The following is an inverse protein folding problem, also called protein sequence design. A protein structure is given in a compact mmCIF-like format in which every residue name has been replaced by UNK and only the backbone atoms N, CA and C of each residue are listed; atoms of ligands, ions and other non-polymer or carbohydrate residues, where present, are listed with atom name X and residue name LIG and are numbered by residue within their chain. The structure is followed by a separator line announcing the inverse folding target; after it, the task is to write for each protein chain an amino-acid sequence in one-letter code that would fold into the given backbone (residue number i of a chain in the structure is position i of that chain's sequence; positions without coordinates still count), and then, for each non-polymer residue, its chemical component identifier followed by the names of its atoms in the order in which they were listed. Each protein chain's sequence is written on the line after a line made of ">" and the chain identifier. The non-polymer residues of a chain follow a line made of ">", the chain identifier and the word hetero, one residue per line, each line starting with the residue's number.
data_IF_656839822663
#
_entry.id   IF_656839822663
#
_cell.length_a   1.000
_cell.length_b   1.000
_cell.length_c   1.000
_cell.angle_alpha   90.00
_cell.angle_beta   90.00
_cell.angle_gamma   90.00
#
_symmetry.space_group_name_H-M   'P 1'
#
loop_
_entity.id
_entity.type
_entity.pdbx_description
1 polymer ?
#
# COMPACT_ATOMS: atom_id res chain seq x y z
N UNK A 1 12.83 16.74 30.38
CA UNK A 1 12.56 17.64 29.83
C UNK A 1 10.96 17.55 29.19
N UNK A 2 10.34 18.59 29.27
CA UNK A 2 8.73 19.19 29.36
C UNK A 2 8.00 18.60 27.68
N UNK A 3 8.95 18.38 26.72
CA UNK A 3 8.59 17.02 25.95
C UNK A 3 8.31 16.02 25.76
N UNK A 4 8.87 15.37 26.87
CA UNK A 4 8.87 14.08 27.34
C UNK A 4 8.02 13.85 28.41
N UNK A 5 7.79 14.81 29.15
CA UNK A 5 6.23 15.00 30.13
C UNK A 5 5.26 15.00 29.54
N UNK A 6 5.74 15.37 27.89
CA UNK A 6 3.90 15.75 27.02
C UNK A 6 4.13 15.08 26.23
N UNK A 7 4.58 13.91 26.52
CA UNK A 7 4.47 12.41 25.37
C UNK A 7 4.77 13.07 24.01
N UNK A 8 5.20 13.97 23.95
CA UNK A 8 5.59 14.64 22.67
C UNK A 8 6.69 13.72 21.58
N UNK A 9 7.85 13.59 22.88
CA UNK A 9 9.12 12.87 22.18
C UNK A 9 9.20 11.34 23.15
N UNK A 10 10.33 10.65 22.79
CA UNK A 10 10.57 9.73 23.25
C UNK A 10 12.20 9.94 23.48
N UNK A 11 12.84 9.59 24.28
CA UNK A 11 14.56 9.34 23.99
C UNK A 11 15.26 8.31 23.47
N UNK A 12 16.10 8.48 22.69
CA UNK A 12 16.69 6.95 22.16
C UNK A 12 18.12 7.23 22.06
N UNK A 13 18.85 6.30 21.58
CA UNK A 13 20.12 6.54 21.69
C UNK A 13 20.93 7.22 20.76
N UNK A 14 21.55 8.41 21.04
CA UNK A 14 21.59 9.43 20.24
C UNK A 14 20.86 10.46 19.64
N UNK A 15 19.72 10.71 20.61
CA UNK A 15 18.78 11.91 20.29
C UNK A 15 17.45 11.62 20.78
N UNK A 16 16.04 12.17 20.01
CA UNK A 16 15.26 12.48 20.98
C UNK A 16 14.21 12.26 19.42
N UNK A 17 12.85 11.27 19.67
CA UNK A 17 12.27 11.08 18.32
C UNK A 17 10.82 10.95 18.80
N UNK A 18 9.70 12.43 17.71
CA UNK A 18 8.81 12.72 18.27
C UNK A 18 8.05 11.45 18.43
N UNK A 19 6.92 11.27 19.18
CA UNK A 19 6.20 9.92 19.45
C UNK A 19 4.82 10.31 18.45
N UNK A 20 4.55 11.00 17.42
CA UNK A 20 3.84 11.29 16.41
C UNK A 20 4.36 9.91 15.66
N UNK A 21 5.73 10.08 15.44
CA UNK A 21 6.31 9.39 14.38
C UNK A 21 6.67 7.80 14.79
N UNK A 22 6.55 7.29 15.45
CA UNK A 22 6.18 5.61 15.75
C UNK A 22 4.61 5.64 15.96
N UNK A 23 3.71 6.53 15.94
CA UNK A 23 2.19 5.85 15.81
C UNK A 23 2.22 6.35 15.16
N UNK A 24 1.42 4.50 14.54
CA UNK A 24 1.08 4.56 13.61
C UNK A 24 -0.57 5.20 13.16
N UNK A 25 -0.42 5.92 12.02
CA UNK A 25 -1.54 6.66 11.34
C UNK A 25 -3.12 6.12 12.19
N UNK A 26 -4.35 6.45 12.21
CA UNK A 26 -5.78 5.83 12.27
C UNK A 26 -5.40 5.58 10.40
N UNK A 27 -6.71 4.65 10.31
CA UNK A 27 -7.19 4.95 8.56
C UNK A 27 -8.43 5.90 8.20
N UNK A 28 -8.62 6.89 9.39
CA UNK A 28 -9.11 8.10 8.53
C UNK A 28 -8.22 9.28 8.40
N UNK A 29 -6.90 9.39 9.42
CA UNK A 29 -5.86 9.77 9.19
C UNK A 29 -5.46 9.92 7.34
N UNK A 30 -4.83 8.66 7.45
CA UNK A 30 -4.39 7.73 6.14
C UNK A 30 -5.27 8.48 5.27
N UNK A 31 -6.64 8.45 5.27
CA UNK A 31 -7.44 8.87 3.97
C UNK A 31 -6.98 10.57 3.53
N UNK A 32 -6.91 11.02 4.78
CA UNK A 32 -6.61 12.91 4.47
C UNK A 32 -5.62 12.85 3.57
N UNK A 33 -4.78 12.63 4.25
CA UNK A 33 -2.91 12.64 4.24
C UNK A 33 -2.23 12.23 2.63
N UNK A 34 -2.37 13.23 1.62
CA UNK A 34 -2.07 13.20 0.60
C UNK A 34 -3.32 12.65 -0.24
N UNK A 35 -4.23 12.99 0.06
CA UNK A 35 -5.44 12.70 -0.65
C UNK A 35 -5.59 12.98 -2.18
N UNK A 36 -4.93 14.19 -2.69
CA UNK A 36 -4.99 14.55 -4.09
C UNK A 36 -3.99 13.76 -4.91
N UNK A 37 -2.73 13.16 -4.42
CA UNK A 37 -1.80 12.34 -4.73
C UNK A 37 -2.11 11.05 -4.99
N UNK A 38 -3.01 10.20 -3.97
CA UNK A 38 -3.21 8.99 -4.34
C UNK A 38 -4.37 9.28 -5.00
N UNK A 39 -5.37 10.45 -5.48
CA UNK A 39 -6.24 10.22 -6.10
C UNK A 39 -5.61 10.29 -7.53
N UNK A 40 -4.97 10.36 -7.70
CA UNK A 40 -3.83 10.52 -9.13
C UNK A 40 -3.33 9.01 -9.19
N UNK A 41 -2.78 9.01 -8.51
CA UNK A 41 -2.29 7.36 -7.82
C UNK A 41 -3.37 6.20 -8.89
N UNK A 42 -4.22 6.19 -8.11
CA UNK A 42 -5.34 5.25 -7.80
C UNK A 42 -6.31 5.65 -9.39
N UNK A 43 -6.38 6.80 -9.77
CA UNK A 43 -6.60 6.84 -11.32
C UNK A 43 -5.65 6.39 -12.46
N UNK A 44 -4.41 6.58 -11.88
CA UNK A 44 -3.71 5.19 -12.88
C UNK A 44 -3.27 4.10 -12.76
N UNK A 45 -3.68 4.02 -11.55
CA UNK A 45 -3.28 2.33 -10.90
C UNK A 45 -4.86 1.52 -11.99
N UNK A 46 -6.15 2.06 -12.27
CA UNK A 46 -7.59 1.86 -12.74
C UNK A 46 -7.03 1.42 -14.31
N UNK A 47 -5.99 2.29 -14.86
CA UNK A 47 -5.56 2.06 -16.20
C UNK A 47 -5.30 1.01 -16.58
N UNK A 48 -4.34 -0.07 -15.63
CA UNK A 48 -3.88 -1.13 -15.52
C UNK A 48 -4.91 -2.17 -15.67
N UNK A 49 -6.18 -1.76 -15.32
CA UNK A 49 -7.01 -3.06 -15.36
C UNK A 49 -7.94 -3.61 -16.67
N UNK A 50 -7.80 -4.72 -16.61
CA UNK A 50 -8.85 -4.99 -17.59
C UNK A 50 -10.17 -5.94 -17.35
N UNK A 51 -11.42 -5.73 -18.33
CA UNK A 51 -12.39 -5.87 -18.19
C UNK A 51 -12.44 -7.80 -18.08
N UNK A 52 -12.75 -8.03 -16.54
CA UNK A 52 -12.76 -9.42 -16.32
C UNK A 52 -11.38 -10.04 -15.39
N UNK A 53 -10.92 -8.69 -14.97
CA UNK A 53 -9.83 -9.50 -14.47
C UNK A 53 -10.12 -9.25 -12.76
N UNK A 54 -9.62 -10.46 -12.26
CA UNK A 54 -9.74 -10.07 -10.40
C UNK A 54 -8.56 -9.95 -10.22
N UNK A 55 -8.76 -9.19 -9.44
CA UNK A 55 -7.67 -8.09 -8.18
C UNK A 55 -7.85 -8.15 -7.32
N UNK A 56 -6.65 -7.62 -6.48
CA UNK A 56 -6.19 -7.65 -4.99
C UNK A 56 -6.09 -6.35 -4.69
N UNK A 57 -6.54 -5.71 -3.69
CA UNK A 57 -6.56 -4.34 -2.93
C UNK A 57 -6.29 -4.77 -1.39
N UNK A 58 -5.36 -3.78 -1.60
CA UNK A 58 -4.73 -4.12 0.31
C UNK A 58 -5.44 -3.47 1.20
N UNK A 59 -5.05 -3.33 2.37
CA UNK A 59 -5.19 -2.13 3.65
C UNK A 59 -5.24 -0.61 3.51
N UNK A 60 -4.58 -0.45 2.41
CA UNK A 60 -3.88 0.90 2.42
C UNK A 60 -5.35 2.04 1.73
N UNK A 61 -5.03 3.40 2.24
CA UNK A 61 -5.84 4.68 1.49
C UNK A 61 -5.79 4.93 0.08
N UNK A 62 -4.31 4.17 -0.68
CA UNK A 62 -3.79 4.50 -1.59
C UNK A 62 -4.31 3.68 -2.58
N UNK A 63 -4.92 2.21 -2.15
CA UNK A 63 -5.46 1.39 -3.05
C UNK A 63 -6.98 1.85 -2.81
N UNK A 64 -7.77 2.06 -1.67
CA UNK A 64 -8.87 3.29 -1.77
C UNK A 64 -8.98 3.52 -2.55
N UNK A 65 -8.04 4.44 -2.96
CA UNK A 65 -8.18 5.60 -3.60
C UNK A 65 -9.08 5.48 -4.80
N UNK A 66 -8.37 3.90 -5.72
CA UNK A 66 -8.81 3.93 -6.62
C UNK A 66 -10.47 3.41 -7.12
N UNK A 67 -10.95 3.18 -5.73
CA UNK A 67 -12.42 2.68 -5.86
C UNK A 67 -13.04 3.90 -7.41
N UNK A 68 -13.35 5.35 -6.85
CA UNK A 68 -13.80 5.94 -7.64
C UNK A 68 -13.48 5.73 -9.11
N UNK A 69 -12.44 5.56 -9.34
CA UNK A 69 -12.18 5.44 -10.62
C UNK A 69 -12.56 4.13 -11.73
N UNK A 70 -13.12 3.25 -10.57
CA UNK A 70 -12.70 1.35 -11.56
C UNK A 70 -14.50 1.56 -12.09
N UNK A 71 -14.40 1.32 -13.32
CA UNK A 71 -15.30 1.60 -14.35
C UNK A 71 -15.63 0.61 -15.68
N UNK A 72 -14.68 -0.85 -15.32
CA UNK A 72 -14.70 -2.21 -15.94
C UNK A 72 -15.64 -3.10 -15.11
N UNK A 73 -15.98 -4.66 -15.65
CA UNK A 73 -16.29 -5.53 -14.79
C UNK A 73 -14.97 -6.36 -14.10
N UNK A 74 -14.81 -6.55 -13.24
CA UNK A 74 -14.07 -6.53 -11.71
C UNK A 74 -14.00 -7.97 -11.02
N UNK A 75 -14.03 -9.01 -10.27
CA UNK A 75 -13.62 -9.68 -8.95
C UNK A 75 -12.51 -8.92 -8.28
N UNK A 76 -13.36 -8.30 -6.89
CA UNK A 76 -11.77 -7.65 -6.07
C UNK A 76 -12.16 -8.44 -4.87
N UNK A 77 -11.05 -8.87 -4.42
CA UNK A 77 -10.13 -9.23 -3.54
C UNK A 77 -9.89 -8.31 -2.66
N UNK A 78 -10.07 -8.20 -1.06
CA UNK A 78 -9.94 -7.41 -0.34
C UNK A 78 -9.95 -8.14 1.30
N UNK A 79 -8.88 -7.14 2.04
CA UNK A 79 -9.26 -7.84 3.49
C UNK A 79 -9.42 -6.15 4.26
N UNK A 80 -9.70 -5.40 3.33
CA UNK A 80 -10.10 -4.39 3.65
C UNK A 80 -11.56 -3.64 3.91
N UNK A 81 -12.24 -3.31 5.14
CA UNK A 81 -13.28 -3.21 4.90
C UNK A 81 -14.21 -1.65 4.43
N UNK A 82 -13.36 -0.80 4.04
CA UNK A 82 -13.47 0.30 3.24
C UNK A 82 -13.45 -0.16 1.94
N UNK A 83 -12.70 -0.78 1.80
CA UNK A 83 -13.04 -1.09 0.41
C UNK A 83 -13.85 -1.76 -0.24
N UNK A 84 -14.55 -2.73 0.60
CA UNK A 84 -15.45 -3.63 0.19
C UNK A 84 -16.72 -2.91 0.24
N UNK A 85 -16.80 -1.57 1.63
CA UNK A 85 -17.77 -0.76 1.59
C UNK A 85 -18.02 -0.22 0.53
N UNK A 86 -16.68 0.81 0.44
CA UNK A 86 -16.73 1.51 -1.09
C UNK A 86 -17.26 0.87 -2.35
N UNK A 87 -17.39 -0.37 -2.66
CA UNK A 87 -17.90 -1.52 -3.82
C UNK A 87 -18.86 -1.96 -3.41
N UNK A 88 -19.45 -2.09 -2.59
CA UNK A 88 -20.80 -2.50 -2.22
C UNK A 88 -22.19 -1.97 -2.88
N UNK A 89 -21.97 -0.97 -3.48
CA UNK A 89 -22.86 -0.25 -4.82
C UNK A 89 -22.55 -0.14 -6.24
N UNK A 90 -20.91 -0.79 -6.33
CA UNK A 90 -20.78 -0.94 -7.76
C UNK A 90 -21.05 -2.11 -8.22
N UNK A 91 -22.05 -1.81 -9.24
CA UNK A 91 -22.48 -3.35 -9.82
C UNK A 91 -21.59 -3.57 -11.26
N UNK A 92 -20.39 -2.88 -11.15
CA UNK A 92 -19.39 -3.53 -11.86
C UNK A 92 -17.82 -4.39 -11.17
N UNK A 93 -18.22 -4.09 -9.79
CA UNK A 93 -17.67 -5.11 -9.08
C UNK A 93 -17.92 -6.31 -8.18
N UNK A 94 -17.59 -7.53 -8.69
CA UNK A 94 -17.73 -8.22 -7.33
C UNK A 94 -16.97 -8.79 -6.63
N UNK A 95 -17.76 -8.44 -5.20
CA UNK A 95 -16.86 -8.27 -4.28
C UNK A 95 -16.20 -9.34 -3.14
N UNK A 96 -15.30 -10.04 -2.95
CA UNK A 96 -15.04 -10.97 -1.88
C UNK A 96 -14.36 -10.26 -0.92
N UNK A 97 -14.49 -9.80 0.33
CA UNK A 97 -14.20 -9.51 1.59
C UNK A 97 -13.60 -10.97 2.36
N UNK A 98 -12.02 -10.66 2.40
CA UNK A 98 -11.59 -11.37 3.28
C UNK A 98 -11.82 -11.75 4.72
N UNK A 99 -12.26 -12.12 5.62
CA UNK A 99 -12.37 -12.03 6.99
C UNK A 99 -11.17 -12.58 7.84
N UNK A 100 -11.49 -12.33 8.91
CA UNK A 100 -10.23 -12.67 9.96
C UNK A 100 -10.02 -11.91 11.04
N UNK A 101 -8.76 -11.36 12.13
CA UNK A 101 -8.62 -10.59 13.58
C UNK A 101 -8.30 -9.34 12.57
N UNK A 102 -9.37 -8.58 13.15
CA UNK A 102 -9.95 -7.22 12.97
C UNK A 102 -9.02 -6.62 12.94
N UNK A 103 -8.07 -5.94 12.74
CA UNK A 103 -7.30 -4.40 13.12
C UNK A 103 -7.77 -3.24 12.81
N UNK A 104 -8.05 -2.45 14.27
CA UNK A 104 -8.80 -1.64 14.18
C UNK A 104 -8.18 -0.06 13.70
N UNK A 105 -7.36 -0.07 13.67
CA UNK A 105 -6.15 1.11 13.08
C UNK A 105 -6.58 1.62 11.75
N UNK A 106 -6.47 -0.02 10.81
CA UNK A 106 -6.25 -0.03 9.22
C UNK A 106 -7.75 -0.47 9.10
N UNK A 107 -8.74 -0.88 9.91
CA UNK A 107 -9.70 -1.67 9.53
C UNK A 107 -9.45 -2.37 8.34
N UNK A 108 -9.02 -3.44 8.98
CA UNK A 108 -8.28 -4.33 7.65
C UNK A 108 -8.31 -5.89 8.41
N UNK A 109 -8.72 -7.04 8.00
CA UNK A 109 -8.69 -8.15 8.56
C UNK A 109 -7.13 -9.06 8.72
N UNK A 110 -6.60 -9.45 9.26
CA UNK A 110 -5.31 -10.25 9.98
C UNK A 110 -4.84 -11.09 9.93
N UNK A 111 -3.68 -12.11 10.07
CA UNK A 111 -3.80 -13.53 10.83
C UNK A 111 -3.95 -14.70 10.14
N UNK A 112 -3.47 -15.86 10.65
CA UNK A 112 -3.75 -16.98 9.88
C UNK A 112 -4.88 -17.34 8.78
N UNK A 113 -6.01 -16.93 9.83
CA UNK A 113 -7.21 -17.38 9.10
C UNK A 113 -7.81 -16.51 8.14
N UNK A 114 -7.30 -15.23 7.51
CA UNK A 114 -7.06 -14.13 6.61
C UNK A 114 -6.11 -15.17 5.16
N UNK A 115 -4.83 -15.35 5.78
CA UNK A 115 -3.90 -15.70 5.29
C UNK A 115 -4.11 -16.70 4.38
N UNK A 116 -4.53 -17.73 5.36
CA UNK A 116 -4.96 -19.52 4.84
C UNK A 116 -6.30 -18.71 3.81
N UNK A 117 -6.98 -18.31 4.02
CA UNK A 117 -8.38 -18.12 2.93
C UNK A 117 -7.74 -17.73 1.84
N UNK A 118 -6.77 -16.01 2.07
CA UNK A 118 -6.44 -15.50 0.67
C UNK A 118 -5.45 -16.62 -0.03
N UNK A 119 -4.82 -16.93 0.20
CA UNK A 119 -3.95 -18.76 -0.16
C UNK A 119 -4.88 -19.08 -1.42
N UNK A 120 -6.26 -19.18 -1.07
CA UNK A 120 -6.96 -20.29 -1.87
C UNK A 120 -7.52 -19.33 -3.08
N UNK A 121 -6.91 -18.30 -3.36
CA UNK A 121 -7.03 -18.09 -4.75
C UNK A 121 -6.02 -17.12 -5.05
N UNK A 122 -6.59 -17.12 -6.79
CA UNK A 122 -5.19 -16.32 -7.59
C UNK A 122 -5.46 -15.43 -8.50
N UNK A 123 -5.03 -14.19 -8.39
CA UNK A 123 -5.36 -12.75 -9.08
C UNK A 123 -4.53 -12.48 -9.83
N UNK A 124 -4.99 -11.86 -10.99
CA UNK A 124 -4.52 -10.88 -12.32
C UNK A 124 -3.39 -10.79 -11.68
N UNK A 125 -3.93 -9.41 -11.17
CA UNK A 125 -3.09 -8.42 -10.34
C UNK A 125 -3.52 -7.65 -8.94
N UNK A 126 -2.70 -7.29 -7.98
CA UNK A 126 -2.53 -7.10 -7.00
C UNK A 126 -2.23 -5.56 -7.00
N UNK A 127 -2.76 -4.93 -6.45
CA UNK A 127 -2.33 -3.37 -6.29
C UNK A 127 -2.34 -3.51 -4.37
N UNK A 128 -0.90 -2.79 -3.81
CA UNK A 128 -0.68 -2.69 -2.65
C UNK A 128 -0.11 -1.50 -2.55
N UNK A 129 0.17 -1.26 -1.33
CA UNK A 129 1.33 0.05 -1.03
C UNK A 129 1.79 -0.61 0.46
N UNK A 130 2.75 0.35 1.08
CA UNK A 130 3.41 0.21 1.86
C UNK A 130 3.60 1.70 2.78
N UNK A 131 4.44 1.32 4.25
CA UNK A 131 4.68 2.63 4.72
C UNK A 131 6.04 3.39 4.20
N UNK A 132 7.12 2.62 3.63
CA UNK A 132 7.72 3.14 2.54
C UNK A 132 8.51 2.39 1.44
N UNK A 133 9.18 2.83 0.41
CA UNK A 133 10.14 2.41 -0.15
C UNK A 133 11.65 3.31 -0.50
N UNK A 134 12.38 2.11 0.00
CA UNK A 134 13.70 2.55 -0.28
C UNK A 134 14.88 2.07 -1.45
N UNK A 135 15.33 2.48 -2.42
CA UNK A 135 15.81 1.83 -3.82
C UNK A 135 16.57 0.44 -3.17
N UNK A 136 17.68 0.58 -2.35
CA UNK A 136 18.85 -0.53 -1.94
C UNK A 136 18.13 -1.41 -0.96
N UNK A 137 16.95 -1.03 -0.67
CA UNK A 137 16.16 -1.80 1.00
C UNK A 137 15.11 -2.28 1.05
N UNK A 138 14.66 -2.08 -0.26
CA UNK A 138 13.43 -3.06 -0.58
C UNK A 138 12.16 -1.98 0.04
N UNK A 139 11.05 -2.75 0.16
CA UNK A 139 9.34 -2.18 0.61
C UNK A 139 9.27 -2.77 2.10
N UNK A 140 9.06 -1.91 2.88
CA UNK A 140 8.91 -1.81 4.55
C UNK A 140 7.65 -1.36 4.56
N UNK A 141 6.50 -2.10 6.30
CA UNK A 141 5.40 -1.78 6.30
C UNK A 141 6.11 -1.18 7.95
N UNK A 142 4.71 -0.66 8.60
CA UNK A 142 4.91 -0.60 10.22
C UNK A 142 4.81 -1.56 10.82
N UNK A 143 3.75 -2.37 10.53
CA UNK A 143 3.01 -3.58 11.06
C UNK A 143 3.56 -4.78 10.71
N UNK A 144 4.23 -5.53 11.27
CA UNK A 144 4.63 -6.87 11.14
C UNK A 144 3.25 -7.56 10.35
N UNK A 145 2.17 -7.39 11.27
CA UNK A 145 0.73 -8.51 10.31
C UNK A 145 0.20 -7.82 8.85
N UNK A 146 0.64 -6.06 8.82
CA UNK A 146 0.57 -5.54 7.19
C UNK A 146 1.44 -6.33 6.48
N UNK A 147 2.78 -6.45 6.95
CA UNK A 147 4.21 -6.54 5.72
C UNK A 147 3.72 -8.02 5.90
N UNK A 148 2.87 -8.87 6.58
CA UNK A 148 2.89 -10.17 6.17
C UNK A 148 1.86 -10.62 5.32
N UNK A 149 0.13 -9.94 5.81
CA UNK A 149 -0.13 -9.85 4.53
C UNK A 149 -0.24 -9.51 3.52
N UNK A 150 0.80 -8.43 2.94
CA UNK A 150 1.26 -7.97 2.23
C UNK A 150 2.10 -9.03 1.32
N UNK A 151 2.84 -9.55 1.94
CA UNK A 151 3.66 -11.13 0.89
C UNK A 151 2.61 -12.18 0.66
N UNK A 152 1.28 -12.26 1.35
CA UNK A 152 0.93 -13.38 0.86
C UNK A 152 -0.33 -12.62 -0.34
N UNK A 153 -0.59 -11.28 -0.40
CA UNK A 153 -1.50 -10.70 -1.42
C UNK A 153 -0.12 -11.10 -3.09
N UNK A 154 0.87 -10.45 -2.24
CA UNK A 154 2.06 -10.78 -3.89
C UNK A 154 2.15 -12.37 -3.98
N UNK A 155 2.66 -13.34 -3.12
CA UNK A 155 2.37 -14.53 -3.16
C UNK A 155 1.11 -15.42 -4.34
N UNK A 156 -0.22 -14.36 -4.35
CA UNK A 156 -1.50 -15.20 -5.03
C UNK A 156 -1.46 -14.55 -6.20
N UNK A 157 -0.77 -13.17 -5.97
CA UNK A 157 -0.50 -12.50 -7.48
C UNK A 157 0.30 -13.25 -8.85
N UNK A 158 -0.31 -12.62 -9.87
CA UNK A 158 0.50 -12.79 -11.40
C UNK A 158 1.36 -11.85 -11.87
N UNK A 159 0.45 -10.61 -11.38
CA UNK A 159 1.76 -9.15 -11.21
C UNK A 159 0.92 -8.23 -10.00
N UNK A 160 2.12 -7.67 -9.48
CA UNK A 160 2.07 -7.01 -8.00
C UNK A 160 2.68 -5.63 -8.69
N UNK A 161 1.93 -4.44 -8.39
CA UNK A 161 2.27 -3.55 -8.11
C UNK A 161 1.86 -2.90 -7.14
N UNK A 162 3.40 -1.52 -6.93
CA UNK A 162 3.41 -0.72 -5.55
C UNK A 162 2.50 0.69 -5.64
N UNK A 163 2.00 0.93 -5.07
CA UNK A 163 1.48 2.46 -5.01
C UNK A 163 2.37 3.32 -4.11
N UNK A 164 2.95 4.29 -4.29
CA UNK A 164 3.48 5.18 -3.66
C UNK A 164 3.48 6.81 -3.43
N UNK A 165 2.66 7.63 -2.77
CA UNK A 165 3.17 8.61 -2.85
C UNK A 165 4.62 9.52 -2.33
N UNK A 166 5.22 10.20 -2.92
CA UNK A 166 6.15 10.97 -3.14
C UNK A 166 7.06 10.73 -1.67
N UNK A 167 5.67 10.86 -0.14
CA UNK A 167 6.70 10.91 0.94
C UNK A 167 6.80 9.76 1.38
N UNK A 168 6.57 8.82 0.77
CA UNK A 168 7.32 7.24 1.20
C UNK A 168 8.23 6.97 0.54
N UNK A 169 8.98 7.60 -0.83
CA UNK A 169 10.03 7.14 -1.63
C UNK A 169 11.39 7.69 -0.33
N UNK A 170 12.41 6.57 -0.24
CA UNK A 170 13.61 6.96 0.59
C UNK A 170 13.34 6.83 1.97
N UNK A 171 12.34 6.52 2.64
CA UNK A 171 12.01 6.30 3.68
C UNK A 171 12.18 5.17 4.58
N UNK A 172 12.38 4.82 5.75
CA UNK A 172 12.78 3.68 6.29
C UNK A 172 11.29 3.12 7.34
N UNK A 173 11.22 1.88 7.08
CA UNK A 173 10.09 1.65 8.35
C UNK A 173 10.58 0.45 8.40
N UNK A 174 9.78 -0.46 9.51
CA UNK A 174 10.40 -1.39 10.56
C UNK A 174 10.21 -2.87 9.81
N UNK A 175 9.66 -3.38 9.08
CA UNK A 175 9.05 -4.89 8.58
C UNK A 175 9.56 -5.02 7.12
N UNK A 176 10.33 -5.26 6.53
CA UNK A 176 10.52 -5.99 5.50
C UNK A 176 8.78 -6.37 4.37
N UNK A 177 8.86 -6.24 3.76
CA UNK A 177 7.72 -6.83 2.95
C UNK A 177 8.67 -7.26 1.71
N UNK A 178 9.32 -6.83 0.87
CA UNK A 178 9.92 -7.72 -0.17
C UNK A 178 11.04 -6.73 -0.88
N UNK A 179 11.66 -6.96 -1.64
CA UNK A 179 12.89 -5.98 -2.26
C UNK A 179 11.49 -5.88 -3.57
N UNK A 180 12.58 -4.29 -4.31
CA UNK A 180 11.62 -3.94 -5.26
C UNK A 180 11.65 -4.88 -6.68
N UNK A 181 12.96 -5.43 -6.70
CA UNK A 181 13.25 -6.42 -7.91
C UNK A 181 11.80 -7.59 -7.76
N UNK A 182 11.67 -7.57 -6.18
CA UNK A 182 9.96 -8.42 -6.26
C UNK A 182 8.88 -8.28 -6.69
N UNK A 183 8.93 -7.38 -7.19
CA UNK A 183 7.40 -6.73 -7.99
C UNK A 183 7.46 -6.21 -9.28
N UNK A 184 6.18 -6.18 -10.03
CA UNK A 184 6.04 -6.25 -11.56
C UNK A 184 6.20 -4.82 -11.57
N UNK A 185 5.85 -3.67 -10.84
CA UNK A 185 5.67 -2.62 -10.71
C UNK A 185 5.32 -1.64 -10.05
N UNK A 186 6.19 -0.15 -10.01
CA UNK A 186 6.35 0.54 -9.25
C UNK A 186 5.13 1.67 -9.67
N UNK A 187 4.41 2.42 -9.00
CA UNK A 187 3.59 3.89 -9.65
C UNK A 187 3.71 5.03 -8.41
N UNK A 188 4.28 5.70 -8.66
CA UNK A 188 4.35 6.70 -7.56
C UNK A 188 4.08 8.29 -8.27
N UNK A 189 3.71 9.29 -7.90
CA UNK A 189 3.71 11.04 -8.03
C UNK A 189 5.02 11.69 -8.51
N UNK A 190 4.40 12.74 -9.11
CA UNK A 190 5.55 13.54 -9.14
C UNK A 190 5.47 14.59 -8.31
N UNK A 191 6.53 14.89 -7.67
CA UNK A 191 7.23 16.09 -6.52
C UNK A 191 8.37 16.60 -6.99
N UNK A 192 8.46 17.82 -7.07
CA UNK A 192 9.62 18.54 -7.57
C UNK A 192 10.95 18.78 -6.59
N UNK A 193 10.60 18.63 -5.31
CA UNK A 193 11.34 18.08 -4.08
C UNK A 193 11.87 16.88 -3.89
N UNK A 194 11.69 15.82 -4.79
CA UNK A 194 12.11 14.68 -4.81
C UNK A 194 12.55 13.85 -6.54
N UNK A 195 13.02 14.74 -7.34
CA UNK A 195 13.41 14.62 -8.38
C UNK A 195 14.56 13.44 -8.73
N UNK A 196 15.48 13.73 -7.93
CA UNK A 196 16.76 13.21 -8.45
C UNK A 196 16.77 11.53 -7.87
N UNK A 197 15.69 11.46 -6.46
CA UNK A 197 15.31 10.43 -6.01
C UNK A 197 14.52 9.70 -7.04
N UNK A 198 13.39 9.83 -7.65
CA UNK A 198 12.71 9.87 -8.34
C UNK A 198 13.24 8.84 -9.95
N UNK A 199 14.32 9.83 -10.00
CA UNK A 199 15.36 9.50 -10.86
C UNK A 199 16.30 7.93 -10.72
N UNK A 200 16.62 8.05 -9.78
CA UNK A 200 17.17 6.70 -9.32
C UNK A 200 15.98 5.65 -9.19
N UNK A 201 14.82 5.97 -8.85
CA UNK A 201 14.19 4.95 -8.43
C UNK A 201 14.06 4.43 -9.97
N UNK A 202 13.65 4.61 -11.06
CA UNK A 202 13.18 4.83 -12.55
C UNK A 202 14.35 4.33 -13.04
N UNK A 203 15.63 4.33 -12.51
CA UNK A 203 17.15 3.88 -13.13
C UNK A 203 16.96 2.49 -12.57
N UNK A 204 16.61 2.46 -11.51
CA UNK A 204 16.86 1.31 -10.65
C UNK A 204 15.64 -0.46 -11.36
N UNK A 205 14.41 0.43 -11.96
CA UNK A 205 13.56 -0.23 -12.06
C UNK A 205 13.78 -0.43 -13.59
N UNK A 206 14.37 0.07 -14.10
CA UNK A 206 14.83 -0.12 -15.84
C UNK A 206 15.69 -1.31 -15.61
N UNK A 207 16.85 -0.88 -14.96
CA UNK A 207 18.01 -2.15 -14.74
C UNK A 207 16.98 -3.59 -14.27
N UNK A 208 15.80 -3.31 -13.56
CA UNK A 208 15.54 -4.69 -12.97
C UNK A 208 14.42 -5.29 -13.97
N UNK A 209 14.22 -4.73 -14.98
CA UNK A 209 13.15 -4.99 -15.79
C UNK A 209 11.71 -4.56 -15.03
N UNK A 210 11.18 -3.62 -14.26
CA UNK A 210 10.43 -3.39 -13.36
C UNK A 210 9.44 -2.36 -14.30
N UNK A 211 8.14 -2.34 -14.23
CA UNK A 211 7.48 -0.87 -15.09
C UNK A 211 7.01 0.18 -14.26
N UNK A 212 8.10 1.47 -14.31
CA UNK A 212 7.89 3.04 -13.60
C UNK A 212 6.91 3.57 -14.10
N UNK A 213 6.57 4.21 -13.09
CA UNK A 213 5.17 5.36 -13.98
C UNK A 213 5.23 6.32 -13.03
N UNK A 214 5.19 7.45 -13.28
CA UNK A 214 5.50 8.44 -12.45
C UNK A 214 4.36 9.37 -12.92
N UNK A 215 3.50 9.88 -12.12
CA UNK A 215 1.81 10.16 -12.14
C UNK A 215 1.55 11.39 -11.53
#
# INVERSE_FOLDING_TARGET
>A
NQLEKDKIVIRVHGGAKLLSDMKEASAHDRIITQAEEKSRLGAFAVSLIEAGDTIALDDSSTTLAMIPFLRVPVTVITNHIQVATALAENELAEVVLIGGHLRKKSLSFTGAMMEDYLKQFQVDKAFLSAKSCGIEKGIFDASIDEAHSKKIFMECARKTYFLFDHTKIGQRSFHKVCGINQTDGIITDVYEGNTALLEELEQYCSNEHIDFYAV
#
